data_IF_602783958918
#
_entry.id   IF_602783958918
#
_cell.length_a   1.000
_cell.length_b   1.000
_cell.length_c   1.000
_cell.angle_alpha   90.00
_cell.angle_beta   90.00
_cell.angle_gamma   90.00
#
_symmetry.space_group_name_H-M   'P 1'
#
loop_
_entity.id
_entity.type
_entity.pdbx_description
1 polymer ?
#
# COMPACT_ATOMS: atom_id res chain seq x y z
N UNK A 1 -36.64 33.38 25.43
CA UNK A 1 -37.96 33.11 24.92
C UNK A 1 -37.89 31.76 24.39
N UNK A 2 -38.58 30.52 25.05
CA UNK A 2 -38.62 29.74 24.89
C UNK A 2 -39.09 29.08 23.85
N UNK A 3 -38.71 28.08 22.88
CA UNK A 3 -39.72 26.95 21.98
C UNK A 3 -38.92 25.76 21.66
N UNK A 4 -39.54 24.88 23.03
CA UNK A 4 -39.35 23.39 22.77
C UNK A 4 -40.30 22.81 21.84
N UNK A 5 -39.68 22.31 21.06
CA UNK A 5 -40.27 21.07 19.92
C UNK A 5 -39.89 19.87 19.84
N UNK A 6 -41.15 19.01 20.85
CA UNK A 6 -41.01 17.82 21.15
C UNK A 6 -41.97 17.58 20.03
N UNK A 7 -41.27 16.41 18.87
CA UNK A 7 -42.36 15.39 18.36
C UNK A 7 -42.29 14.03 18.78
N UNK A 8 -43.14 13.67 19.28
CA UNK A 8 -43.35 12.25 19.54
C UNK A 8 -43.90 11.30 18.24
N UNK A 9 -43.48 10.82 17.32
CA UNK A 9 -44.61 9.90 16.15
C UNK A 9 -44.17 8.43 17.05
N UNK A 10 -45.17 8.01 17.30
CA UNK A 10 -45.50 6.15 18.02
C UNK A 10 -44.98 5.28 16.74
N UNK A 11 -44.91 4.08 17.21
CA UNK A 11 -45.07 2.66 16.71
C UNK A 11 -46.10 2.76 15.03
N UNK A 12 -45.49 1.98 14.87
CA UNK A 12 -46.39 0.21 13.94
C UNK A 12 -45.70 -1.13 13.86
N UNK A 13 -45.91 -1.82 14.78
CA UNK A 13 -45.49 -2.79 14.90
C UNK A 13 -46.13 -3.79 13.60
N UNK A 14 -45.25 -4.16 13.12
CA UNK A 14 -46.07 -5.19 12.00
C UNK A 14 -45.42 -6.37 12.14
N UNK A 15 -45.69 -7.60 13.18
CA UNK A 15 -45.73 -8.95 12.81
C UNK A 15 -45.94 -9.78 11.55
N UNK A 16 -44.97 -10.32 10.94
CA UNK A 16 -45.31 -10.95 9.74
C UNK A 16 -44.48 -12.48 10.04
N UNK A 17 -45.71 -13.40 10.65
CA UNK A 17 -45.05 -14.78 10.39
C UNK A 17 -45.05 -15.43 8.79
N UNK A 18 -44.75 -15.78 8.18
CA UNK A 18 -44.09 -16.60 6.87
C UNK A 18 -43.39 -18.00 7.74
N UNK A 19 -44.44 -18.67 7.73
CA UNK A 19 -43.48 -20.19 8.05
C UNK A 19 -43.48 -20.71 6.21
N UNK A 20 -42.74 -21.70 5.91
CA UNK A 20 -42.43 -21.99 4.88
C UNK A 20 -41.16 -22.95 4.61
N UNK A 21 -41.95 -24.29 5.23
CA UNK A 21 -41.29 -25.78 4.24
C UNK A 21 -39.54 -25.97 3.75
N UNK A 22 -39.42 -26.71 4.90
CA UNK A 22 -38.23 -27.62 4.28
C UNK A 22 -38.18 -28.67 3.26
N UNK A 23 -37.16 -28.68 2.77
CA UNK A 23 -36.55 -29.99 1.35
C UNK A 23 -35.32 -30.04 1.92
N UNK A 24 -35.30 -31.69 1.85
CA UNK A 24 -33.88 -32.33 1.82
C UNK A 24 -33.16 -32.35 0.51
N UNK A 25 -32.51 -32.39 0.29
CA UNK A 25 -31.94 -32.43 -1.52
C UNK A 25 -30.41 -32.76 -1.31
N UNK A 26 -30.33 -34.22 -0.78
CA UNK A 26 -29.17 -35.00 -0.94
C UNK A 26 -28.90 -35.36 -2.30
N UNK A 27 -27.60 -34.42 -2.64
CA UNK A 27 -27.08 -35.12 -4.34
C UNK A 27 -25.71 -34.86 -3.97
N UNK A 28 -24.87 -36.17 -3.65
CA UNK A 28 -23.47 -36.37 -3.44
C UNK A 28 -23.12 -37.10 -5.19
N UNK A 29 -22.09 -35.46 -5.52
CA UNK A 29 -21.06 -35.44 -6.19
C UNK A 29 -19.99 -35.86 -6.00
N UNK A 30 -19.42 -36.63 -6.14
CA UNK A 30 -17.88 -36.86 -6.35
C UNK A 30 -17.34 -36.43 -7.52
N UNK A 31 -17.07 -35.18 -7.78
CA UNK A 31 -15.75 -34.61 -8.48
C UNK A 31 -14.82 -35.29 -8.08
N UNK A 32 -13.77 -36.35 -9.31
CA UNK A 32 -12.57 -37.15 -9.52
C UNK A 32 -12.07 -35.66 -9.76
N UNK A 33 -10.46 -35.12 -9.23
CA UNK A 33 -9.95 -34.71 -9.68
C UNK A 33 -8.85 -35.69 -10.66
N UNK A 34 -8.29 -35.23 -11.88
CA UNK A 34 -7.03 -36.19 -12.35
C UNK A 34 -6.29 -35.50 -11.68
N UNK A 35 -4.97 -36.64 -11.67
CA UNK A 35 -3.68 -36.48 -11.59
C UNK A 35 -3.03 -35.95 -12.24
N UNK A 36 -2.15 -34.52 -11.69
CA UNK A 36 -1.29 -33.52 -13.06
C UNK A 36 -0.31 -34.73 -13.00
N UNK A 37 0.37 -35.32 -13.83
CA UNK A 37 1.40 -35.69 -14.23
C UNK A 37 2.80 -34.65 -14.40
N UNK A 38 3.59 -34.83 -13.41
CA UNK A 38 5.05 -33.91 -13.80
C UNK A 38 5.60 -35.14 -14.66
N UNK A 39 5.94 -34.81 -15.13
CA UNK A 39 7.11 -35.54 -15.99
C UNK A 39 8.89 -35.25 -15.56
N UNK A 40 9.21 -36.06 -14.90
CA UNK A 40 10.49 -35.98 -14.36
C UNK A 40 11.32 -36.58 -15.69
N UNK A 41 12.09 -35.71 -16.52
CA UNK A 41 13.19 -35.88 -17.68
C UNK A 41 13.98 -36.11 -17.03
N UNK A 42 15.07 -36.88 -16.36
CA UNK A 42 16.31 -37.08 -16.10
C UNK A 42 17.27 -37.65 -17.44
N UNK A 43 17.78 -36.68 -17.30
CA UNK A 43 19.03 -37.24 -18.37
C UNK A 43 20.67 -36.59 -18.24
N UNK A 44 21.26 -37.58 -17.65
CA UNK A 44 22.19 -37.82 -17.73
C UNK A 44 23.09 -37.33 -19.19
N UNK A 45 24.35 -36.96 -19.59
CA UNK A 45 25.52 -36.97 -20.01
C UNK A 45 26.25 -36.10 -19.45
N UNK A 46 27.33 -36.60 -18.99
CA UNK A 46 28.55 -36.02 -19.00
C UNK A 46 29.29 -35.97 -20.36
N UNK A 47 30.44 -34.38 -20.91
CA UNK A 47 31.24 -34.98 -21.73
C UNK A 47 32.26 -33.53 -21.57
N UNK A 48 33.33 -33.96 -20.56
CA UNK A 48 34.56 -33.21 -20.48
C UNK A 48 35.12 -32.64 -21.89
N UNK A 49 35.19 -31.74 -21.84
CA UNK A 49 36.73 -31.34 -23.10
C UNK A 49 36.98 -30.28 -22.36
N UNK A 50 38.33 -30.28 -22.01
CA UNK A 50 39.29 -29.37 -21.59
C UNK A 50 39.84 -28.78 -22.89
N UNK A 51 39.69 -27.82 -23.30
CA UNK A 51 41.34 -26.93 -24.42
C UNK A 51 41.15 -25.31 -23.85
N UNK A 52 42.57 -25.41 -22.90
CA UNK A 52 43.10 -24.38 -22.49
C UNK A 52 43.30 -23.08 -23.82
N UNK A 53 43.26 -21.91 -24.10
CA UNK A 53 43.85 -21.01 -24.52
C UNK A 53 43.64 -19.66 -23.83
N UNK A 54 44.99 -19.01 -23.03
CA UNK A 54 45.32 -17.81 -22.78
C UNK A 54 45.15 -16.75 -23.67
N UNK A 55 44.33 -16.12 -23.68
CA UNK A 55 44.72 -15.04 -24.32
C UNK A 55 44.30 -13.48 -23.54
N UNK A 56 45.18 -13.07 -22.92
CA UNK A 56 45.10 -11.54 -22.04
C UNK A 56 44.35 -10.57 -23.42
N UNK A 57 43.18 -10.04 -22.58
CA UNK A 57 42.50 -9.27 -23.75
C UNK A 57 43.53 -7.51 -23.19
N UNK A 58 43.89 -7.32 -23.56
CA UNK A 58 44.49 -6.26 -23.35
C UNK A 58 43.53 -5.18 -23.26
N UNK A 59 43.26 -4.40 -22.15
CA UNK A 59 42.08 -3.20 -22.00
C UNK A 59 42.86 -2.15 -21.92
N UNK A 60 42.59 -1.61 -23.63
CA UNK A 60 43.10 -0.08 -24.24
C UNK A 60 42.19 0.83 -23.18
N UNK A 61 43.12 1.29 -22.02
CA UNK A 61 42.37 2.98 -21.34
C UNK A 61 42.52 3.78 -22.86
N UNK A 62 41.92 3.88 -23.21
CA UNK A 62 41.38 5.02 -23.46
C UNK A 62 40.53 6.03 -22.85
N UNK A 63 41.20 6.51 -22.01
CA UNK A 63 40.44 7.89 -21.48
C UNK A 63 40.20 8.72 -22.00
N UNK A 64 39.33 9.12 -23.16
CA UNK A 64 38.81 10.45 -23.63
C UNK A 64 38.75 11.04 -22.19
N UNK A 65 39.36 12.48 -22.26
CA UNK A 65 39.26 13.33 -21.39
C UNK A 65 37.69 14.23 -21.50
N UNK A 66 36.99 13.48 -19.98
CA UNK A 66 35.41 14.28 -20.17
C UNK A 66 36.27 15.58 -20.30
N UNK A 67 35.35 16.71 -20.91
CA UNK A 67 35.98 17.68 -20.97
C UNK A 67 35.00 18.30 -19.70
N UNK A 68 35.96 19.05 -18.30
CA UNK A 68 35.30 19.68 -17.40
C UNK A 68 34.77 21.06 -17.88
N UNK A 69 33.12 20.48 -17.92
CA UNK A 69 32.17 21.30 -17.39
C UNK A 69 31.92 22.16 -16.76
N UNK A 70 32.57 23.06 -16.29
CA UNK A 70 32.18 24.20 -15.46
C UNK A 70 31.75 24.34 -14.00
N UNK A 71 32.56 23.90 -12.74
CA UNK A 71 32.69 24.26 -11.57
C UNK A 71 31.18 25.52 -11.44
N UNK A 72 29.99 24.88 -11.78
CA UNK A 72 28.70 25.56 -10.98
C UNK A 72 28.92 25.43 -9.54
N UNK A 73 28.71 26.10 -8.28
CA UNK A 73 29.05 25.95 -6.87
C UNK A 73 28.10 24.10 -6.81
N UNK A 74 29.04 23.15 -6.47
CA UNK A 74 28.93 22.14 -5.85
C UNK A 74 28.00 22.46 -4.34
N UNK A 75 27.25 22.13 -4.13
CA UNK A 75 26.57 22.01 -3.33
C UNK A 75 27.41 20.76 -2.60
N UNK A 76 28.18 20.91 -1.30
CA UNK A 76 28.65 20.05 -0.74
C UNK A 76 27.60 18.59 -0.39
N UNK A 77 28.05 17.39 -0.98
CA UNK A 77 27.87 16.31 -0.20
C UNK A 77 27.68 16.04 1.67
N UNK A 78 28.37 16.94 2.03
CA UNK A 78 28.28 16.90 3.54
C UNK A 78 27.20 17.61 3.49
N UNK A 79 26.28 18.59 2.96
CA UNK A 79 25.53 19.18 3.04
C UNK A 79 23.85 19.13 2.53
N UNK A 80 23.96 17.82 2.70
CA UNK A 80 22.56 16.75 1.76
C UNK A 80 22.27 16.28 3.07
N UNK A 81 21.05 16.87 3.16
CA UNK A 81 20.22 16.15 4.69
C UNK A 81 19.75 14.81 4.02
N UNK A 82 20.09 13.71 4.87
CA UNK A 82 19.73 12.59 4.87
C UNK A 82 18.64 12.62 4.49
N UNK A 83 18.22 11.67 3.45
CA UNK A 83 16.71 11.33 3.10
C UNK A 83 15.98 10.24 3.70
N UNK A 84 15.43 10.78 5.29
CA UNK A 84 15.26 10.63 5.88
C UNK A 84 13.77 10.39 5.64
N UNK A 85 12.51 11.39 4.85
CA UNK A 85 11.42 10.97 5.20
C UNK A 85 11.03 10.81 4.11
N UNK A 86 11.71 10.15 2.90
CA UNK A 86 11.50 9.17 2.18
C UNK A 86 11.63 10.22 0.12
N UNK A 87 11.25 9.43 -0.58
CA UNK A 87 11.36 10.18 -1.81
C UNK A 87 10.05 11.67 -2.12
N UNK A 88 10.32 12.60 -2.38
CA UNK A 88 9.49 13.81 -2.62
C UNK A 88 8.98 13.18 -3.85
N UNK A 89 7.22 13.60 -3.01
CA UNK A 89 6.11 13.66 -3.98
C UNK A 89 5.09 14.22 -4.20
N UNK A 90 5.80 15.97 -3.55
CA UNK A 90 4.55 16.92 -2.97
C UNK A 90 3.73 17.39 -4.89
N UNK A 91 4.40 17.15 -5.85
CA UNK A 91 3.50 17.69 -6.93
C UNK A 91 2.58 16.60 -7.17
N UNK A 92 2.36 15.38 -6.91
CA UNK A 92 1.45 14.21 -6.94
C UNK A 92 -0.44 14.67 -6.50
N UNK A 93 -1.04 14.36 -7.21
CA UNK A 93 -2.65 14.67 -7.10
C UNK A 93 -3.44 13.44 -7.78
N UNK A 94 -4.32 12.52 -6.88
CA UNK A 94 -4.94 11.71 -7.81
C UNK A 94 -6.15 11.51 -6.98
N UNK A 95 -7.37 11.80 -7.76
CA UNK A 95 -8.78 11.15 -7.05
C UNK A 95 -9.36 9.55 -7.44
N UNK A 96 -9.80 9.41 -6.59
CA UNK A 96 -10.28 7.62 -7.10
C UNK A 96 -11.17 7.10 -5.96
N UNK A 97 -11.15 5.75 -5.70
CA UNK A 97 -11.69 4.71 -4.47
C UNK A 97 -10.50 4.14 -4.12
N UNK A 98 -10.54 4.23 -2.74
CA UNK A 98 -9.71 3.56 -1.82
C UNK A 98 -10.78 2.50 -1.49
N UNK A 99 -9.30 1.67 -0.64
CA UNK A 99 -10.15 0.30 -0.01
C UNK A 99 -9.15 0.32 0.98
N UNK A 100 -9.34 -0.80 2.00
CA UNK A 100 -8.30 -1.28 3.06
C UNK A 100 -8.43 -2.74 3.16
N UNK A 101 -7.28 -3.10 3.75
CA UNK A 101 -6.56 -4.49 3.97
C UNK A 101 -7.29 -4.94 5.26
N UNK A 102 -7.86 -6.33 5.10
CA UNK A 102 -8.02 -7.02 6.28
C UNK A 102 -6.87 -7.78 7.05
N UNK A 103 -7.45 -8.48 8.26
CA UNK A 103 -6.73 -9.11 9.32
C UNK A 103 -5.78 -9.53 8.62
N UNK A 104 -6.50 -10.67 7.35
CA UNK A 104 -5.37 -11.72 7.06
C UNK A 104 -4.30 -11.27 6.27
N UNK A 105 -3.85 -9.90 5.82
CA UNK A 105 -2.72 -9.77 5.84
C UNK A 105 -1.41 -9.07 6.37
N UNK A 106 -2.04 -9.08 7.67
CA UNK A 106 -1.25 -8.79 8.52
C UNK A 106 -0.06 -9.80 9.34
N UNK A 107 1.30 -9.27 8.96
CA UNK A 107 2.64 -10.02 8.85
C UNK A 107 3.02 -10.54 7.58
N UNK A 108 2.51 -10.26 6.38
CA UNK A 108 2.92 -10.68 4.92
C UNK A 108 3.84 -9.65 5.05
N UNK A 109 4.73 -9.90 3.79
CA UNK A 109 5.47 -9.02 3.17
C UNK A 109 5.14 -8.39 2.54
N UNK A 110 5.37 -7.13 2.55
CA UNK A 110 4.69 -5.94 1.77
C UNK A 110 6.24 -5.82 -0.01
N UNK A 111 5.41 -4.82 -0.81
CA UNK A 111 6.53 -4.67 -1.53
C UNK A 111 8.22 -4.06 -1.33
N UNK A 112 7.81 -3.35 -0.33
CA UNK A 112 9.21 -2.60 0.27
C UNK A 112 9.82 -3.44 1.06
N UNK A 113 9.55 -4.91 1.35
CA UNK A 113 10.16 -5.55 1.84
C UNK A 113 9.73 -5.73 3.20
N UNK A 114 9.14 -4.70 3.78
CA UNK A 114 8.55 -5.00 5.38
C UNK A 114 7.15 -5.68 5.51
N UNK A 115 6.97 -6.21 7.23
CA UNK A 115 6.24 -7.14 7.21
C UNK A 115 4.99 -6.05 7.26
N UNK A 116 3.25 -6.03 6.50
CA UNK A 116 2.71 -5.42 7.13
C UNK A 116 2.41 -5.78 8.76
N UNK A 117 1.98 -4.67 8.91
CA UNK A 117 1.67 -3.81 10.15
C UNK A 117 0.06 -3.11 9.87
N UNK A 118 -1.08 -3.71 10.11
CA UNK A 118 -2.29 -3.48 10.11
C UNK A 118 -2.69 -2.06 10.99
N UNK A 119 -1.79 -1.95 12.08
CA UNK A 119 -2.25 -0.81 13.27
C UNK A 119 -1.07 0.28 12.36
N UNK A 120 0.07 0.09 11.77
CA UNK A 120 0.46 1.22 11.31
C UNK A 120 -0.02 2.22 10.36
N UNK A 121 0.24 3.20 10.19
CA UNK A 121 0.06 4.63 9.19
C UNK A 121 0.14 3.81 7.82
N UNK A 122 -0.01 2.76 6.79
CA UNK A 122 0.68 2.78 5.77
C UNK A 122 -0.56 2.17 4.46
N UNK A 123 0.09 2.56 3.25
CA UNK A 123 -1.06 2.01 2.22
C UNK A 123 -0.21 1.61 0.84
N UNK A 124 -0.40 0.96 -0.05
CA UNK A 124 -0.46 0.23 -0.92
C UNK A 124 -0.52 0.76 -2.33
N UNK A 125 0.27 1.44 -2.98
CA UNK A 125 -0.29 2.46 -4.47
C UNK A 125 0.40 1.62 -5.16
N UNK A 126 -0.11 1.93 -6.68
CA UNK A 126 0.39 1.29 -7.55
C UNK A 126 1.96 1.78 -8.10
N UNK A 127 1.96 3.38 -8.39
CA UNK A 127 2.97 3.85 -9.06
C UNK A 127 3.96 4.60 -8.47
N UNK A 128 3.21 5.36 -7.16
CA UNK A 128 4.09 6.17 -6.02
C UNK A 128 5.31 5.44 -5.73
N UNK A 129 6.81 5.96 -5.46
CA UNK A 129 7.60 5.33 -5.03
C UNK A 129 7.39 4.81 -3.75
N UNK A 130 8.10 3.71 -3.24
CA UNK A 130 8.38 3.11 -2.10
C UNK A 130 8.68 3.81 -1.05
N UNK A 131 8.38 4.72 0.34
CA UNK A 131 8.99 5.45 0.95
C UNK A 131 8.61 6.25 1.65
N UNK A 132 7.50 6.89 0.26
CA UNK A 132 6.79 8.33 -0.13
C UNK A 132 5.90 8.11 1.12
N UNK A 133 5.06 9.61 1.17
CA UNK A 133 4.09 9.72 1.98
C UNK A 133 3.11 10.78 1.38
N UNK A 134 2.18 10.05 1.60
CA UNK A 134 0.77 10.94 1.31
C UNK A 134 -0.15 11.33 2.21
N UNK A 135 -0.76 12.37 1.93
CA UNK A 135 -2.04 13.00 2.17
C UNK A 135 -2.86 12.16 1.60
N UNK A 136 -4.04 11.54 2.78
CA UNK A 136 -5.31 10.89 1.79
C UNK A 136 -6.82 11.40 2.67
N UNK A 137 -7.35 12.39 1.94
CA UNK A 137 -8.76 13.12 2.34
C UNK A 137 -9.85 11.89 1.83
N UNK A 138 -11.00 11.84 2.80
CA UNK A 138 -11.69 11.05 2.63
C UNK A 138 -13.05 12.49 2.03
N UNK A 139 -13.03 12.39 0.93
CA UNK A 139 -14.77 13.42 0.45
C UNK A 139 -15.52 13.15 0.79
N UNK A 140 -16.01 12.09 1.95
CA UNK A 140 -17.46 12.52 2.06
C UNK A 140 -17.77 12.81 3.37
N UNK A 141 -16.52 12.92 4.49
CA UNK A 141 -16.69 13.53 5.93
C UNK A 141 -15.32 14.04 5.87
N UNK A 142 -14.44 14.53 5.42
CA UNK A 142 -13.01 15.60 4.87
C UNK A 142 -12.32 15.10 6.09
N UNK A 143 -12.44 14.27 6.61
CA UNK A 143 -11.51 13.39 7.23
C UNK A 143 -9.74 13.21 6.49
N UNK A 144 -9.03 13.30 7.13
CA UNK A 144 -7.63 12.94 6.40
C UNK A 144 -6.66 12.56 7.74
N UNK A 145 -5.47 11.76 6.48
CA UNK A 145 -4.67 11.07 7.34
C UNK A 145 -3.35 10.63 6.32
N UNK A 146 -2.39 10.84 7.34
CA UNK A 146 -0.95 10.48 6.31
C UNK A 146 -0.29 9.46 6.14
N UNK A 147 0.11 8.73 5.32
CA UNK A 147 0.36 7.30 5.26
C UNK A 147 1.48 6.99 4.34
N UNK A 148 2.52 6.37 4.75
CA UNK A 148 3.54 5.71 4.22
C UNK A 148 3.19 4.82 3.28
N UNK A 149 3.99 5.11 1.92
CA UNK A 149 3.45 3.68 0.73
C UNK A 149 4.76 2.73 0.95
N UNK A 150 4.08 1.48 1.53
CA UNK A 150 5.15 1.04 1.50
C UNK A 150 5.30 -0.65 0.76
N UNK A 151 4.00 -0.73 -0.02
CA UNK A 151 3.08 -1.85 -0.99
C UNK A 151 2.72 -1.38 -2.21
N UNK A 152 2.65 -2.39 -3.25
CA UNK A 152 1.93 -2.45 -4.44
C UNK A 152 0.38 -2.63 -4.46
N UNK A 153 0.03 -2.03 -5.62
CA UNK A 153 -1.65 -2.13 -5.69
C UNK A 153 -2.60 -1.00 -6.14
N UNK A 154 -3.49 -1.08 -5.54
CA UNK A 154 -4.19 -2.25 -5.88
C UNK A 154 -4.56 -2.62 -7.57
N UNK A 155 -4.36 -4.36 -7.85
CA UNK A 155 -3.94 -4.16 -8.85
C UNK A 155 -6.30 -5.23 -9.18
N UNK A 156 -6.86 -4.88 -8.62
CA UNK A 156 -8.25 -5.31 -9.09
C UNK A 156 -8.97 -3.98 -8.39
N UNK A 157 -10.18 -4.11 -9.67
CA UNK A 157 -10.98 -2.76 -9.17
C UNK A 157 -10.50 -1.21 -9.90
N UNK A 158 -12.14 -0.49 -9.89
CA UNK A 158 -11.52 0.75 -10.03
C UNK A 158 -10.90 1.72 -8.88
N UNK A 159 -10.15 0.91 -7.96
CA UNK A 159 -9.35 1.56 -7.02
C UNK A 159 -7.76 2.14 -6.79
N UNK A 160 -7.60 3.30 -6.25
CA UNK A 160 -6.37 4.01 -6.71
C UNK A 160 -5.05 3.43 -5.50
N UNK A 161 -5.97 3.26 -4.38
CA UNK A 161 -5.11 3.08 -2.97
C UNK A 161 -5.48 1.97 -1.86
N UNK A 162 -5.19 1.08 -1.07
CA UNK A 162 -5.86 0.53 -0.38
C UNK A 162 -4.72 0.84 1.35
N UNK A 163 -5.47 0.93 1.75
CA UNK A 163 -5.39 2.00 3.14
C UNK A 163 -4.76 0.37 4.38
N UNK A 164 -3.91 0.50 4.92
CA UNK A 164 -4.00 0.38 6.35
C UNK A 164 -5.37 -0.36 7.43
N UNK A 165 -5.58 -0.65 8.47
CA UNK A 165 -6.98 -1.09 9.02
C UNK A 165 -7.08 0.53 9.98
N UNK A 166 -5.79 1.00 10.56
CA UNK A 166 -5.46 1.77 11.57
C UNK A 166 -5.70 3.62 10.38
N UNK A 167 -4.94 3.17 8.91
CA UNK A 167 -5.35 4.60 8.41
C UNK A 167 -7.07 4.57 8.13
N UNK A 168 -7.60 3.81 7.79
CA UNK A 168 -8.61 3.12 7.49
C UNK A 168 -9.70 3.79 8.52
N UNK A 169 -9.42 3.55 9.43
CA UNK A 169 -10.17 3.56 10.98
C UNK A 169 -10.20 5.35 10.78
N UNK A 170 -8.80 5.90 10.94
CA UNK A 170 -8.89 7.68 11.25
C UNK A 170 -9.80 8.04 9.85
N UNK A 171 -9.36 7.26 8.68
CA UNK A 171 -10.59 8.14 7.42
C UNK A 171 -12.07 7.84 7.70
N UNK A 172 -12.77 7.03 9.02
CA UNK A 172 -14.12 6.66 8.83
C UNK A 172 -14.66 6.13 8.33
N UNK A 173 -13.48 4.93 7.39
CA UNK A 173 -14.01 3.88 6.45
C UNK A 173 -14.46 2.40 7.04
N UNK A 174 -14.09 1.92 8.44
CA UNK A 174 -14.24 0.72 8.67
C UNK A 174 -15.55 0.11 7.97
N UNK A 175 -16.67 0.83 8.17
CA UNK A 175 -18.01 0.34 8.11
C UNK A 175 -18.39 0.51 6.77
N UNK A 176 -17.68 1.03 6.07
CA UNK A 176 -18.40 1.20 4.11
C UNK A 176 -17.55 0.50 3.58
N UNK A 177 -16.61 -0.05 3.69
CA UNK A 177 -15.47 -0.85 2.60
C UNK A 177 -14.68 0.29 2.02
N UNK A 178 -15.30 0.92 0.69
CA UNK A 178 -14.78 1.49 -0.01
C UNK A 178 -15.66 3.31 0.05
N UNK A 179 -14.24 4.01 -0.26
CA UNK A 179 -14.95 5.47 -0.14
C UNK A 179 -13.62 5.89 -1.44
N UNK A 180 -14.65 7.28 -1.93
CA UNK A 180 -13.82 8.46 -2.62
C UNK A 180 -12.79 9.26 -1.76
N UNK A 181 -11.63 8.75 -2.32
CA UNK A 181 -10.50 9.98 -1.69
C UNK A 181 -9.92 10.44 -2.65
N UNK A 182 -9.41 11.66 -2.32
CA UNK A 182 -8.34 12.67 -2.89
C UNK A 182 -6.88 11.89 -2.33
N UNK A 183 -5.72 11.61 -2.93
CA UNK A 183 -4.15 11.81 -2.68
C UNK A 183 -3.64 12.59 -2.88
N UNK A 184 -2.91 13.37 -1.89
CA UNK A 184 -1.89 14.55 -2.34
C UNK A 184 -0.38 14.14 -1.93
N UNK A 185 0.33 14.08 -2.65
CA UNK A 185 1.84 13.63 -2.17
C UNK A 185 2.37 14.55 -1.33
N UNK A 186 3.41 14.31 -0.53
CA UNK A 186 3.85 15.04 0.50
C UNK A 186 5.19 15.59 -0.29
N UNK A 187 6.13 16.83 0.04
CA UNK A 187 7.59 17.18 0.16
C UNK A 187 8.42 16.27 1.29
N UNK A 188 9.47 16.10 1.17
CA UNK A 188 10.22 15.65 2.74
C UNK A 188 9.88 16.42 3.46
N UNK A 189 10.09 18.02 3.50
CA UNK A 189 9.84 18.82 4.79
C UNK A 189 8.31 18.50 5.92
N UNK A 190 6.97 18.35 4.90
CA UNK A 190 6.36 18.06 4.89
C UNK A 190 5.58 16.60 5.76
N UNK A 191 6.48 15.52 4.65
CA UNK A 191 6.33 14.14 5.75
C UNK A 191 7.20 14.17 7.01
N UNK A 192 8.15 14.95 7.00
CA UNK A 192 9.11 14.84 8.67
C UNK A 192 8.31 15.57 9.64
N UNK A 193 7.50 16.81 8.88
CA UNK A 193 6.16 17.74 10.41
C UNK A 193 5.19 16.42 10.52
N UNK A 194 4.91 15.95 9.85
CA UNK A 194 3.51 15.26 9.48
C UNK A 194 4.00 13.52 10.34
N UNK A 195 5.14 13.16 10.26
CA UNK A 195 5.63 12.39 11.65
C UNK A 195 5.76 12.51 13.03
N UNK A 196 6.88 13.58 12.97
CA UNK A 196 6.60 14.50 14.19
C UNK A 196 5.22 14.73 15.22
N UNK A 197 4.02 15.09 14.46
CA UNK A 197 3.30 15.14 14.57
C UNK A 197 1.82 13.88 15.00
N UNK A 198 2.35 12.76 14.27
CA UNK A 198 1.90 11.61 14.98
C UNK A 198 1.95 10.70 15.92
N UNK A 199 3.89 11.11 16.32
CA UNK A 199 4.71 10.70 17.40
C UNK A 199 3.94 11.14 18.51
N UNK A 200 4.22 12.97 18.74
CA UNK A 200 3.87 13.50 19.61
C UNK A 200 2.46 13.19 20.11
N UNK A 201 1.71 13.04 19.26
CA UNK A 201 0.11 12.73 19.75
C UNK A 201 -0.36 11.03 20.26
N UNK A 202 0.71 10.17 19.48
CA UNK A 202 1.01 8.27 20.49
C UNK A 202 1.35 8.76 21.82
N UNK A 203 2.61 9.71 22.00
CA UNK A 203 2.85 9.76 23.37
C UNK A 203 2.16 10.65 24.68
N UNK A 204 1.37 11.76 24.13
CA UNK A 204 0.31 12.40 24.97
C UNK A 204 -0.85 11.39 25.43
N UNK A 205 -0.76 10.53 24.80
CA UNK A 205 -2.22 9.36 24.56
C UNK A 205 -1.69 8.07 25.81
N UNK A 206 -0.12 8.25 26.21
CA UNK A 206 -0.05 6.99 26.49
C UNK A 206 0.18 7.43 28.48
N UNK A 207 0.21 8.76 28.60
CA UNK A 207 0.05 9.11 29.94
C UNK A 207 -1.09 10.34 30.85
#
# INVERSE_FOLDING_TARGET
MDVRYIRHIASLLAVGVLAGCAAPGSGDVASTMPPSSYHQTAGSTSTSNARSADTPLAFDTKLNAVPSQDAGKGQSLADAEPITAGPDVGNFEQKGKASWYGRLFHGRKTASGEKFNMNAMTAAHRTLPLASWVRVTNESNHKTVVVKINDRGPYVGNRVIDLSYAAASALGMRSVGTQKVKIEGLTQQEARAAREQSQSLADDNVN
#
